data_IF_196610861155
#
_entry.id   IF_196610861155
#
_cell.length_a   1.000
_cell.length_b   1.000
_cell.length_c   1.000
_cell.angle_alpha   90.00
_cell.angle_beta   90.00
_cell.angle_gamma   90.00
#
_symmetry.space_group_name_H-M   'P 1'
#
loop_
_entity.id
_entity.type
_entity.pdbx_description
1 polymer ?
#
# COMPACT_ATOMS: atom_id res chain seq x y z
N UNK A 1 -27.72 3.18 -21.61
CA UNK A 1 -27.43 3.60 -20.71
C UNK A 1 -28.18 5.12 -20.47
N UNK A 2 -28.86 5.54 -19.68
CA UNK A 2 -29.67 7.07 -19.20
C UNK A 2 -30.78 7.29 -20.37
N UNK A 3 -30.35 7.27 -21.39
CA UNK A 3 -31.38 6.39 -22.50
C UNK A 3 -32.23 5.37 -22.74
N UNK A 4 -31.78 4.10 -21.71
CA UNK A 4 -32.16 2.71 -21.96
C UNK A 4 -31.02 1.86 -22.67
N UNK A 5 -29.93 2.21 -23.11
CA UNK A 5 -29.65 1.34 -23.64
C UNK A 5 -28.78 0.03 -23.19
N UNK A 6 -28.35 -0.66 -23.61
CA UNK A 6 -27.67 -1.98 -22.83
C UNK A 6 -26.40 -1.96 -23.00
N UNK A 7 -25.62 -1.93 -21.46
CA UNK A 7 -24.12 -1.73 -21.09
C UNK A 7 -23.35 -2.27 -22.11
N UNK A 8 -23.64 -3.44 -22.79
CA UNK A 8 -22.83 -4.06 -23.62
C UNK A 8 -22.56 -3.73 -24.80
N UNK A 9 -23.31 -3.22 -25.28
CA UNK A 9 -23.82 -2.25 -27.09
C UNK A 9 -22.26 -1.13 -26.71
N UNK A 10 -22.54 -0.41 -25.51
CA UNK A 10 -22.32 0.43 -25.40
C UNK A 10 -20.35 0.69 -25.33
N UNK A 11 -20.26 -0.29 -24.39
CA UNK A 11 -18.92 -0.71 -24.62
C UNK A 11 -18.26 -1.28 -25.86
N UNK A 12 -18.92 -1.91 -26.99
CA UNK A 12 -18.68 -2.26 -27.70
C UNK A 12 -18.40 -1.30 -28.98
N UNK A 13 -19.42 0.03 -29.08
CA UNK A 13 -19.49 0.97 -30.29
C UNK A 13 -18.51 1.93 -29.27
N UNK A 14 -18.59 2.38 -28.46
CA UNK A 14 -18.19 3.36 -27.92
C UNK A 14 -16.78 3.44 -26.79
N UNK A 15 -16.58 2.08 -26.41
CA UNK A 15 -15.75 1.99 -25.28
C UNK A 15 -13.96 1.57 -25.83
N UNK A 16 -13.23 2.53 -25.21
CA UNK A 16 -11.83 1.87 -25.41
C UNK A 16 -11.15 0.82 -25.43
N UNK A 17 -10.39 0.16 -26.42
CA UNK A 17 -9.70 -1.48 -25.53
C UNK A 17 -9.07 -1.39 -24.43
N UNK A 18 -9.82 -2.50 -23.68
CA UNK A 18 -9.60 -2.81 -22.44
C UNK A 18 -8.21 -3.14 -22.15
N UNK A 19 -7.23 -2.39 -22.25
CA UNK A 19 -5.05 -3.07 -21.98
C UNK A 19 -5.04 -3.73 -21.18
N UNK A 20 -5.81 -3.81 -20.09
CA UNK A 20 -5.72 -5.11 -18.71
C UNK A 20 -7.12 -4.93 -18.35
N UNK A 21 -7.69 -6.48 -18.46
CA UNK A 21 -9.16 -6.83 -18.14
C UNK A 21 -9.63 -6.97 -16.27
N UNK A 22 -10.24 -6.29 -15.96
CA UNK A 22 -10.64 -6.78 -14.48
C UNK A 22 -10.86 -8.26 -14.20
N UNK A 23 -10.21 -9.04 -13.26
CA UNK A 23 -10.53 -10.16 -12.59
C UNK A 23 -12.18 -10.54 -12.86
N UNK A 24 -12.58 -11.18 -13.23
CA UNK A 24 -13.75 -11.90 -13.35
C UNK A 24 -14.13 -12.77 -11.51
N UNK A 25 -13.66 -12.10 -10.57
CA UNK A 25 -13.89 -12.33 -9.24
C UNK A 25 -14.34 -10.99 -8.40
N UNK A 26 -14.85 -11.61 -7.26
CA UNK A 26 -15.18 -10.42 -6.12
C UNK A 26 -14.14 -9.83 -5.37
N UNK A 27 -13.62 -8.99 -5.93
CA UNK A 27 -12.05 -8.14 -5.31
C UNK A 27 -12.42 -7.28 -4.00
N UNK A 28 -11.56 -7.43 -3.28
CA UNK A 28 -11.15 -6.26 -2.38
C UNK A 28 -11.10 -4.87 -2.91
N UNK A 29 -11.60 -3.46 -1.87
CA UNK A 29 -11.44 -2.30 -2.35
C UNK A 29 -10.72 -1.69 -2.83
N UNK A 30 -9.40 -2.60 -2.40
CA UNK A 30 -7.72 -1.90 -2.28
C UNK A 30 -7.24 -2.63 -3.51
N UNK A 31 -7.71 -3.88 -4.08
CA UNK A 31 -7.50 -4.46 -4.99
C UNK A 31 -8.10 -3.54 -6.35
N UNK A 32 -9.00 -3.56 -6.22
CA UNK A 32 -9.56 -2.41 -6.73
C UNK A 32 -9.80 -1.29 -7.48
N UNK A 33 -9.23 -0.59 -6.31
CA UNK A 33 -7.96 0.81 -6.47
C UNK A 33 -6.97 0.31 -6.99
N UNK A 34 -5.98 -0.74 -7.23
CA UNK A 34 -5.12 -0.55 -8.02
C UNK A 34 -5.20 -0.84 -9.59
N UNK A 35 -6.38 -0.87 -9.78
CA UNK A 35 -6.68 -1.27 -11.40
C UNK A 35 -7.50 -0.41 -11.68
N UNK A 36 -8.70 0.08 -11.13
CA UNK A 36 -9.27 1.59 -11.65
C UNK A 36 -8.88 2.93 -10.97
N UNK A 37 -7.62 2.60 -10.30
CA UNK A 37 -7.83 3.58 -9.03
C UNK A 37 -8.63 4.70 -8.43
N UNK A 38 -8.31 5.28 -7.55
CA UNK A 38 -9.11 6.17 -6.22
C UNK A 38 -10.38 6.59 -6.87
N UNK A 39 -10.39 7.42 -8.04
CA UNK A 39 -11.65 8.33 -8.32
C UNK A 39 -12.61 7.10 -8.76
N UNK A 40 -12.56 5.76 -9.88
CA UNK A 40 -13.29 5.18 -10.25
C UNK A 40 -13.76 4.04 -9.30
N UNK A 41 -13.13 3.78 -8.18
CA UNK A 41 -13.05 3.35 -7.09
C UNK A 41 -14.46 3.87 -5.89
N UNK A 42 -14.37 5.22 -5.91
CA UNK A 42 -15.27 5.60 -5.18
C UNK A 42 -16.69 5.75 -5.98
N UNK A 43 -16.73 6.08 -7.05
CA UNK A 43 -17.71 5.71 -7.69
C UNK A 43 -18.07 4.78 -7.74
N UNK A 44 -17.87 3.47 -8.08
CA UNK A 44 -18.04 2.62 -7.59
C UNK A 44 -19.05 1.79 -6.45
N UNK A 45 -18.16 2.57 -5.64
CA UNK A 45 -18.63 1.82 -3.64
C UNK A 45 -20.27 2.60 -3.63
N UNK A 46 -20.38 3.57 -4.26
CA UNK A 46 -21.96 4.67 -4.28
C UNK A 46 -23.09 4.09 -5.14
N UNK A 47 -22.56 2.99 -6.11
CA UNK A 47 -23.56 1.97 -6.70
C UNK A 47 -24.51 0.85 -6.15
N UNK A 48 -25.64 0.79 -6.43
CA UNK A 48 -26.24 -0.60 -5.95
C UNK A 48 -25.84 -1.22 -7.22
N UNK A 49 -26.07 -2.71 -6.86
CA UNK A 49 -25.51 -3.90 -7.65
C UNK A 49 -26.89 -3.62 -9.04
N UNK A 50 -26.04 -3.97 -10.22
CA UNK A 50 -27.14 -3.58 -11.37
C UNK A 50 -26.60 -2.25 -11.68
N UNK A 51 -26.22 -1.47 -11.20
CA UNK A 51 -26.14 0.30 -11.34
C UNK A 51 -25.14 0.87 -12.08
N UNK A 52 -25.19 1.89 -12.71
CA UNK A 52 -24.46 2.41 -13.76
C UNK A 52 -24.22 4.03 -13.09
N UNK A 53 -22.82 3.94 -13.39
CA UNK A 53 -22.27 5.67 -13.14
C UNK A 53 -22.26 6.37 -13.83
N UNK A 54 -21.95 7.60 -13.20
CA UNK A 54 -22.12 8.57 -14.50
C UNK A 54 -20.97 8.49 -15.07
N UNK A 55 -20.56 9.17 -15.95
CA UNK A 55 -18.94 9.59 -16.97
C UNK A 55 -17.92 9.93 -15.64
N UNK A 56 -17.46 8.78 -15.41
CA UNK A 56 -16.11 9.44 -14.13
C UNK A 56 -14.79 9.94 -15.01
N UNK A 57 -14.19 10.82 -14.71
CA UNK A 57 -13.07 11.14 -15.17
C UNK A 57 -11.94 11.06 -14.03
N UNK A 58 -11.20 10.44 -14.53
CA UNK A 58 -9.68 9.79 -14.08
C UNK A 58 -8.75 10.17 -14.74
N UNK A 59 -7.11 10.47 -14.21
CA UNK A 59 -6.42 10.20 -14.88
C UNK A 59 -6.04 9.41 -16.06
N UNK A 60 -6.36 7.93 -16.43
CA UNK A 60 -6.32 7.66 -17.59
C UNK A 60 -7.79 7.77 -18.42
N UNK A 61 -8.15 8.94 -18.39
CA UNK A 61 -9.47 9.38 -19.07
C UNK A 61 -10.83 8.95 -18.81
N UNK A 62 -12.01 8.91 -19.18
CA UNK A 62 -13.35 8.77 -18.82
C UNK A 62 -14.01 7.63 -18.85
N UNK A 63 -14.36 7.20 -17.48
CA UNK A 63 -15.04 6.08 -17.26
C UNK A 63 -16.41 5.60 -17.11
N UNK A 64 -17.17 4.58 -17.71
CA UNK A 64 -18.53 4.65 -17.01
C UNK A 64 -18.66 2.79 -16.30
N UNK A 65 -18.63 3.01 -15.25
CA UNK A 65 -18.92 1.92 -14.46
C UNK A 65 -20.13 0.85 -14.10
N UNK A 66 -20.14 0.07 -14.39
CA UNK A 66 -21.16 -0.69 -13.73
C UNK A 66 -21.04 -2.09 -12.68
N UNK A 67 -21.51 -1.74 -11.71
CA UNK A 67 -21.63 -2.49 -10.56
C UNK A 67 -22.06 -3.95 -10.87
N UNK A 68 -21.33 -4.94 -10.79
CA UNK A 68 -22.27 -5.98 -11.12
C UNK A 68 -22.79 -7.00 -9.79
N UNK A 69 -21.94 -6.90 -8.91
CA UNK A 69 -22.02 -7.40 -7.63
C UNK A 69 -21.42 -6.83 -7.13
N UNK A 70 -21.91 -7.41 -5.50
CA UNK A 70 -21.35 -6.45 -4.26
C UNK A 70 -21.76 -7.71 -2.89
N UNK A 71 -20.57 -7.96 -2.32
CA UNK A 71 -20.42 -8.80 -1.23
C UNK A 71 -20.35 -7.56 0.48
N UNK A 72 -20.87 -7.59 0.59
CA UNK A 72 -20.69 -6.26 1.92
C UNK A 72 -19.84 -7.26 2.99
N UNK A 73 -19.16 -6.80 3.72
CA UNK A 73 -18.30 -7.27 4.59
C UNK A 73 -18.98 -7.72 6.27
N UNK A 74 -19.13 -8.74 6.42
CA UNK A 74 -20.24 -9.01 7.54
C UNK A 74 -18.95 -8.53 9.03
N UNK A 75 -19.81 -7.75 9.53
CA UNK A 75 -18.79 -6.83 10.91
C UNK A 75 -19.71 -7.50 11.95
N UNK A 76 -18.73 -8.58 12.88
CA UNK A 76 -19.42 -9.71 13.55
C UNK A 76 -19.70 -8.39 15.05
N UNK A 77 -21.10 -8.53 15.69
CA UNK A 77 -21.67 -8.02 16.87
C UNK A 77 -20.16 -7.66 17.92
N UNK A 78 -19.84 -6.43 18.43
CA UNK A 78 -18.92 -6.19 19.47
C UNK A 78 -18.26 -7.21 19.91
N UNK A 79 -19.68 -7.42 20.87
CA UNK A 79 -19.17 -9.16 22.06
C UNK A 79 -19.08 -10.08 21.66
N UNK A 80 -18.92 -10.24 20.50
CA UNK A 80 -17.80 -11.22 19.83
C UNK A 80 -17.14 -11.47 19.10
N UNK A 81 -16.43 -10.13 19.58
CA UNK A 81 -14.84 -9.89 18.73
C UNK A 81 -14.39 -8.66 20.09
N UNK A 82 -14.93 -8.62 20.87
CA UNK A 82 -14.31 -7.71 22.39
C UNK A 82 -13.30 -8.44 22.68
N UNK A 83 -12.78 -9.59 23.14
CA UNK A 83 -11.40 -9.93 22.97
C UNK A 83 -10.43 -9.69 21.81
N UNK A 84 -10.55 -9.55 20.87
CA UNK A 84 -9.75 -9.43 20.02
C UNK A 84 -9.18 -8.64 19.26
N UNK A 85 -10.42 -7.11 19.70
CA UNK A 85 -10.60 -5.86 19.69
C UNK A 85 -9.36 -5.29 20.62
N UNK A 86 -9.39 -5.75 22.04
CA UNK A 86 -8.58 -5.58 23.03
C UNK A 86 -7.24 -5.88 23.06
N UNK A 87 -7.02 -7.34 22.45
CA UNK A 87 -5.67 -7.44 22.50
C UNK A 87 -5.00 -6.94 21.31
N UNK A 88 -5.47 -6.26 20.09
CA UNK A 88 -5.18 -5.42 18.77
C UNK A 88 -5.16 -4.33 19.59
N UNK A 89 -5.93 -3.69 20.56
CA UNK A 89 -5.84 -2.63 20.96
C UNK A 89 -4.24 -2.28 22.33
N UNK A 90 -4.25 -3.43 22.91
CA UNK A 90 -3.36 -3.58 23.84
C UNK A 90 -1.95 -3.45 22.97
N UNK A 91 -1.51 -4.42 22.10
CA UNK A 91 -0.45 -4.38 21.14
C UNK A 91 -0.10 -3.44 20.70
N UNK A 92 -1.29 -2.22 19.57
CA UNK A 92 -0.80 -1.28 18.93
C UNK A 92 -0.58 -0.16 20.26
N UNK A 93 -0.96 -0.38 21.30
CA UNK A 93 -0.49 0.16 22.44
C UNK A 93 1.08 0.26 22.88
N UNK A 94 1.39 -1.07 23.09
CA UNK A 94 2.72 -1.42 23.07
C UNK A 94 3.41 -1.05 22.16
N UNK A 95 3.12 -1.00 21.07
CA UNK A 95 4.41 -0.57 20.14
C UNK A 95 4.73 0.76 19.75
N UNK A 96 3.47 1.69 19.98
CA UNK A 96 3.57 3.10 20.21
C UNK A 96 4.49 3.14 21.33
N UNK A 97 4.05 3.03 22.66
CA UNK A 97 4.60 2.96 24.09
C UNK A 97 6.17 2.42 23.68
N UNK A 98 6.32 1.40 23.16
CA UNK A 98 7.93 1.76 22.76
C UNK A 98 8.79 2.20 21.74
N UNK A 99 7.81 2.22 20.63
CA UNK A 99 8.46 3.66 19.53
C UNK A 99 8.81 4.95 20.60
N UNK A 100 8.02 5.32 21.12
CA UNK A 100 8.12 6.89 22.23
C UNK A 100 8.99 6.49 23.07
N UNK A 101 9.42 5.18 23.52
CA UNK A 101 10.55 5.42 24.35
C UNK A 101 11.57 5.32 23.62
N UNK A 102 12.31 4.16 22.37
CA UNK A 102 13.22 4.62 21.51
C UNK A 102 13.50 5.93 21.56
N UNK A 103 12.56 6.66 20.71
CA UNK A 103 12.72 8.12 20.44
C UNK A 103 13.54 9.07 21.61
N UNK A 104 12.88 8.78 22.56
CA UNK A 104 13.21 9.49 23.82
C UNK A 104 14.22 9.11 24.15
N UNK A 105 14.89 7.88 24.10
CA UNK A 105 16.57 7.62 24.14
C UNK A 105 17.23 8.15 23.10
N UNK A 106 17.10 8.17 22.41
CA UNK A 106 17.59 8.58 20.88
C UNK A 106 17.91 9.80 21.27
N UNK A 107 16.81 10.71 21.30
CA UNK A 107 17.30 12.55 22.17
C UNK A 107 18.22 12.47 22.89
N UNK A 108 18.55 11.84 23.79
CA UNK A 108 18.89 11.73 25.23
C UNK A 108 20.59 11.09 25.08
N UNK A 109 20.65 10.97 24.24
CA UNK A 109 22.03 9.91 23.83
C UNK A 109 22.78 10.67 22.59
N UNK A 110 23.93 11.18 22.62
CA UNK A 110 24.61 11.23 21.40
C UNK A 110 25.16 10.20 20.98
N UNK A 111 24.12 9.66 19.78
CA UNK A 111 24.95 8.57 18.88
C UNK A 111 25.75 9.08 17.75
N UNK A 112 26.99 8.85 18.15
CA UNK A 112 28.28 8.78 17.43
C UNK A 112 28.72 7.36 16.67
N UNK A 113 27.64 7.31 15.54
CA UNK A 113 28.13 6.68 14.09
C UNK A 113 29.56 6.51 14.09
N UNK A 114 30.73 5.66 14.27
CA UNK A 114 31.26 6.23 13.88
C UNK A 114 31.60 5.37 12.37
N UNK A 115 32.12 5.98 11.22
CA UNK A 115 32.18 4.93 10.17
C UNK A 115 33.24 3.91 10.31
N UNK A 116 32.89 3.21 9.57
CA UNK A 116 34.19 1.69 10.14
C UNK A 116 35.46 1.80 8.99
N UNK A 117 35.46 2.73 8.37
CA UNK A 117 36.33 3.22 6.94
C UNK A 117 37.49 3.97 6.86
N UNK A 118 37.37 4.19 8.21
CA UNK A 118 38.67 5.04 8.37
C UNK A 118 40.03 4.18 9.26
N UNK A 119 39.79 3.21 9.11
CA UNK A 119 40.91 2.18 9.97
C UNK A 119 41.91 2.01 8.42
N UNK A 120 41.97 2.12 7.37
CA UNK A 120 42.51 1.99 6.70
C UNK A 120 44.49 2.11 6.76
N UNK A 121 44.88 2.87 7.90
CA UNK A 121 46.24 3.13 8.56
C UNK A 121 47.05 1.89 8.51
N UNK A 122 46.04 0.99 9.09
CA UNK A 122 47.17 -0.21 9.87
C UNK A 122 48.10 -1.24 9.21
N UNK A 123 47.94 -1.07 7.88
CA UNK A 123 48.70 -2.05 7.07
C UNK A 123 49.84 -1.32 6.58
N UNK A 124 50.40 -0.47 6.62
CA UNK A 124 51.69 0.22 5.85
C UNK A 124 52.89 0.61 7.20
N UNK A 125 52.12 0.23 8.55
CA UNK A 125 53.56 0.46 9.23
C UNK A 125 53.69 -1.37 9.24
N UNK A 126 53.25 -2.42 9.01
CA UNK A 126 53.73 -3.92 8.83
C UNK A 126 54.70 -3.83 7.79
N UNK A 127 54.90 -3.32 6.47
CA UNK A 127 56.11 -3.87 5.69
C UNK A 127 57.11 -2.87 5.28
N UNK A 128 57.76 -1.58 6.25
CA UNK A 128 58.37 -0.69 6.53
C UNK A 128 59.66 -0.71 7.18
N UNK A 129 60.38 -1.98 7.42
CA UNK A 129 61.80 -1.78 8.22
C UNK A 129 62.49 -3.06 8.05
N UNK A 130 63.56 -3.76 7.03
CA UNK A 130 64.94 -3.69 7.30
C UNK A 130 65.26 -4.16 6.17
N UNK A 131 65.98 -3.17 5.53
CA UNK A 131 67.04 -3.33 4.36
C UNK A 131 68.42 -3.16 5.45
N UNK A 132 69.14 -4.54 5.49
CA UNK A 132 70.79 -4.40 5.54
C UNK A 132 71.47 -3.76 6.50
N UNK A 133 72.01 -4.68 7.54
CA UNK A 133 73.34 -4.01 7.97
C UNK A 133 74.06 -5.57 8.55
N UNK A 134 75.36 -5.99 7.72
CA UNK A 134 76.13 -6.62 8.20
C UNK A 134 76.75 -7.75 8.85
N UNK A 135 77.41 -8.31 7.96
CA UNK A 135 78.84 -9.00 8.24
C UNK A 135 79.76 -9.40 6.74
#
# INVERSE_FOLDING_TARGET
LAAGEPFERVRDELGDAEISPLPDVLLPPLKLREYVGPTALRAAMELAPGGVSAPVRSGTGVHVLVLVEREDAHVPPFDEIEEQVRAEWRRRRGDDALRAYLDGLREDVDVIARDVEDDATWLELAHGSSGGTGR
#
